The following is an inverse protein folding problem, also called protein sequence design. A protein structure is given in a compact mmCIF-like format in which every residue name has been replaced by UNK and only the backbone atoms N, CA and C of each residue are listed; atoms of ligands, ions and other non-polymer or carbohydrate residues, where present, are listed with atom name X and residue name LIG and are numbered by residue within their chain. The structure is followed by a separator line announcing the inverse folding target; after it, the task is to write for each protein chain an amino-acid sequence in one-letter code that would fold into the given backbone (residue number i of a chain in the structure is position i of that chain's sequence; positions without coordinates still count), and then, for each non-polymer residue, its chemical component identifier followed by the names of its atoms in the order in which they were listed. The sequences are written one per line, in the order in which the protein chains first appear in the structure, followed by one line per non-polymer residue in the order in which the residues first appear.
data_IF_923365558500
#
_entry.id   IF_923365558500
#
_cell.length_a   1.000
_cell.length_b   1.000
_cell.length_c   1.000
_cell.angle_alpha   90.00
_cell.angle_beta   90.00
_cell.angle_gamma   90.00
#
_symmetry.space_group_name_H-M   'P 1'
#
loop_
_entity.id
_entity.type
_entity.pdbx_description
1 polymer ?
#
# COMPACT_ATOMS: atom_id res chain seq x y z
N UNK A 1 28.29 -8.85 16.44
CA UNK A 1 27.07 -8.09 16.29
C UNK A 1 28.05 -6.45 15.91
N UNK A 2 29.08 -6.32 16.59
CA UNK A 2 29.84 -5.06 16.10
C UNK A 2 30.59 -4.87 14.78
N UNK A 3 31.40 -5.72 14.03
CA UNK A 3 31.51 -6.21 12.30
C UNK A 3 30.48 -5.85 11.86
N UNK A 4 29.58 -5.97 12.12
CA UNK A 4 28.07 -5.81 11.25
C UNK A 4 27.79 -4.55 11.17
N UNK A 5 27.29 -3.84 12.36
CA UNK A 5 27.74 -2.63 12.89
C UNK A 5 28.03 -1.57 11.73
N UNK A 6 29.55 -1.90 11.84
CA UNK A 6 30.74 -1.29 11.13
C UNK A 6 30.46 -1.31 9.52
N UNK A 7 29.95 -2.64 9.51
CA UNK A 7 29.84 -3.01 7.82
C UNK A 7 28.75 -2.27 7.41
N UNK A 8 27.51 -1.97 8.28
CA UNK A 8 26.70 -0.95 7.84
C UNK A 8 26.68 0.15 7.90
N UNK A 9 27.60 0.64 8.58
CA UNK A 9 27.90 2.15 8.55
C UNK A 9 28.91 2.28 7.37
N UNK A 10 29.72 1.90 7.25
CA UNK A 10 30.60 1.68 6.05
C UNK A 10 29.63 1.83 4.58
N UNK A 11 28.89 0.94 4.60
CA UNK A 11 27.60 0.72 3.45
C UNK A 11 26.67 2.50 3.32
N UNK A 12 26.58 3.04 4.57
CA UNK A 12 25.63 4.08 4.73
C UNK A 12 26.26 5.56 4.77
N UNK A 13 27.80 5.65 5.24
CA UNK A 13 28.86 6.36 5.38
C UNK A 13 29.89 6.71 4.64
N UNK A 14 29.98 5.31 4.66
CA UNK A 14 31.88 5.51 3.71
C UNK A 14 32.39 5.71 2.96
N UNK A 15 31.36 6.41 1.82
CA UNK A 15 31.60 6.94 0.53
C UNK A 15 31.62 8.17 0.81
N UNK A 16 32.51 9.10 0.20
CA UNK A 16 33.07 10.35 0.23
C UNK A 16 32.03 11.05 -1.04
N UNK A 17 32.16 9.71 -2.57
CA UNK A 17 31.67 9.95 -3.68
C UNK A 17 31.03 8.70 -3.86
N UNK A 18 29.59 8.61 -4.49
CA UNK A 18 29.74 7.63 -4.78
C UNK A 18 30.18 6.56 -6.22
N UNK A 19 30.00 5.40 -6.31
CA UNK A 19 31.06 4.91 -7.30
C UNK A 19 30.38 4.95 -8.59
N UNK A 20 31.27 5.87 -9.59
CA UNK A 20 31.05 6.49 -11.14
C UNK A 20 30.72 5.42 -11.89
N UNK A 21 31.65 4.32 -11.64
CA UNK A 21 31.75 3.16 -12.80
C UNK A 21 29.95 2.31 -12.41
N UNK A 22 29.66 2.12 -11.31
CA UNK A 22 28.39 1.57 -10.71
C UNK A 22 27.00 2.53 -10.86
N UNK A 23 27.09 3.95 -10.99
CA UNK A 23 26.62 4.11 -11.53
C UNK A 23 25.59 4.36 -12.75
N UNK A 24 26.60 4.15 -14.32
CA UNK A 24 25.98 3.67 -15.29
C UNK A 24 25.65 2.50 -15.29
N UNK A 25 25.85 1.10 -14.43
CA UNK A 25 25.53 0.27 -14.42
C UNK A 25 23.71 0.30 -14.19
N UNK A 26 24.11 1.12 -12.66
CA UNK A 26 22.70 0.81 -11.65
C UNK A 26 21.46 1.66 -12.40
N UNK A 27 22.24 3.19 -13.29
CA UNK A 27 21.20 3.94 -13.94
C UNK A 27 20.51 3.04 -15.03
N UNK A 28 21.30 1.89 -16.10
CA UNK A 28 21.08 1.36 -17.41
C UNK A 28 19.42 0.08 -16.02
N UNK A 29 19.70 -0.68 -15.56
CA UNK A 29 19.42 -1.50 -14.55
C UNK A 29 18.15 -0.95 -14.52
N UNK A 30 18.02 0.37 -13.77
CA UNK A 30 16.91 1.12 -13.68
C UNK A 30 15.84 1.22 -14.36
N UNK A 31 16.44 1.68 -16.00
CA UNK A 31 16.05 2.34 -16.93
C UNK A 31 15.12 0.67 -17.63
N UNK A 32 15.95 -0.20 -17.80
CA UNK A 32 15.41 -1.54 -18.35
C UNK A 32 14.33 -2.08 -17.14
N UNK A 33 14.36 -1.89 -15.90
CA UNK A 33 13.54 -2.15 -14.54
C UNK A 33 11.96 -1.42 -15.11
N UNK A 34 12.03 0.13 -15.65
CA UNK A 34 10.96 0.64 -15.61
C UNK A 34 10.39 0.40 -16.94
N UNK A 35 11.56 0.37 -18.37
CA UNK A 35 10.76 -0.46 -19.36
C UNK A 35 9.79 -1.69 -19.18
N UNK A 36 10.79 -2.43 -18.32
CA UNK A 36 10.19 -3.81 -18.18
C UNK A 36 8.66 -3.77 -17.55
N UNK A 37 8.31 -2.95 -16.37
CA UNK A 37 7.67 -2.91 -15.75
C UNK A 37 5.89 -2.87 -16.53
N UNK A 38 5.80 -2.43 -17.85
CA UNK A 38 5.06 -1.89 -18.76
C UNK A 38 4.54 -3.76 -19.06
N UNK A 39 5.44 -4.61 -18.87
CA UNK A 39 5.02 -5.78 -19.35
C UNK A 39 4.33 -6.68 -18.15
N UNK A 40 4.17 -6.42 -17.35
CA UNK A 40 3.14 -7.00 -16.21
C UNK A 40 2.19 -5.96 -15.64
N UNK A 41 0.95 -6.27 -16.68
CA UNK A 41 0.06 -5.64 -16.96
C UNK A 41 -1.30 -5.23 -15.70
N UNK A 42 -0.56 -5.96 -14.95
CA UNK A 42 -1.81 -6.37 -13.66
C UNK A 42 -1.15 -5.01 -12.56
N UNK A 43 0.45 -5.09 -12.08
CA UNK A 43 1.28 -3.79 -12.04
C UNK A 43 0.86 -2.50 -12.59
N UNK A 44 1.28 -2.41 -13.98
CA UNK A 44 0.84 -1.35 -15.12
C UNK A 44 -0.55 -0.32 -14.74
N UNK A 45 -1.39 -1.32 -14.80
CA UNK A 45 -2.38 -1.10 -14.55
C UNK A 45 -3.42 -0.55 -13.38
N UNK A 46 -2.56 -0.75 -12.01
CA UNK A 46 -2.70 -0.54 -10.80
C UNK A 46 -2.04 0.74 -10.47
N UNK A 47 -0.92 1.12 -11.03
CA UNK A 47 -0.45 2.63 -11.28
C UNK A 47 -1.00 3.76 -11.84
N UNK A 48 -1.62 2.88 -13.25
CA UNK A 48 -2.50 4.07 -14.04
C UNK A 48 -3.48 4.41 -12.87
N UNK A 49 -4.11 3.78 -12.39
CA UNK A 49 -5.08 3.86 -11.60
C UNK A 49 -5.28 4.87 -10.29
N UNK A 50 -3.66 4.91 -9.80
CA UNK A 50 -2.91 5.75 -8.71
C UNK A 50 -2.32 6.84 -9.46
N UNK A 51 -1.72 6.95 -10.37
CA UNK A 51 -1.43 8.23 -11.48
C UNK A 51 -2.63 8.84 -11.31
N UNK A 52 -3.88 8.48 -11.40
CA UNK A 52 -5.33 9.06 -12.11
C UNK A 52 -5.74 9.57 -11.13
N UNK A 53 -6.18 8.71 -9.91
CA UNK A 53 -7.02 8.55 -8.88
C UNK A 53 -5.88 10.23 -7.79
N UNK A 54 -4.53 9.72 -7.87
CA UNK A 54 -4.10 10.99 -6.95
C UNK A 54 -3.22 11.89 -7.75
N UNK A 55 -3.67 12.34 -9.01
CA UNK A 55 -3.30 13.19 -9.90
C UNK A 55 -2.65 15.13 -9.32
N UNK A 56 -1.79 15.29 -9.72
CA UNK A 56 -1.51 16.39 -8.95
C UNK A 56 -1.13 16.22 -7.23
N UNK A 57 -1.22 14.63 -6.83
CA UNK A 57 -0.56 14.76 -5.18
C UNK A 57 0.51 13.91 -5.51
N UNK A 58 1.60 13.81 -4.67
CA UNK A 58 2.54 13.11 -4.54
C UNK A 58 2.32 11.41 -4.71
N UNK A 59 1.46 11.27 -3.84
CA UNK A 59 0.97 9.62 -4.06
C UNK A 59 0.96 9.17 -5.32
N UNK A 60 0.44 9.76 -6.03
CA UNK A 60 0.35 9.81 -7.85
C UNK A 60 1.76 9.49 -7.78
N UNK A 61 2.67 9.43 -7.48
CA UNK A 61 4.25 9.60 -7.95
C UNK A 61 4.48 7.88 -8.07
N UNK A 62 4.80 7.44 -9.36
CA UNK A 62 5.52 6.03 -9.27
C UNK A 62 7.24 5.83 -8.64
N UNK A 63 7.16 4.67 -7.44
CA UNK A 63 8.17 5.05 -6.00
C UNK A 63 9.47 4.32 -7.44
N UNK A 64 9.43 4.22 -8.56
CA UNK A 64 10.76 3.92 -9.27
C UNK A 64 10.80 5.07 -10.63
N UNK A 65 10.34 6.11 -10.35
CA UNK A 65 10.15 7.53 -11.14
C UNK A 65 9.66 6.76 -13.13
N UNK A 66 9.28 7.46 -13.62
CA UNK A 66 9.42 7.04 -15.08
C UNK A 66 11.04 7.47 -16.01
N UNK A 67 11.07 6.86 -17.23
CA UNK A 67 11.86 6.51 -17.98
C UNK A 67 12.38 8.56 -18.03
N UNK A 68 12.05 9.52 -18.61
CA UNK A 68 11.91 10.18 -18.93
C UNK A 68 12.55 11.28 -17.30
N UNK A 69 12.08 11.30 -16.48
CA UNK A 69 12.55 11.36 -14.91
C UNK A 69 14.06 10.82 -15.13
N UNK A 70 13.97 9.46 -15.02
CA UNK A 70 15.80 8.98 -14.77
C UNK A 70 16.54 9.19 -15.70
N UNK A 71 16.32 9.34 -16.91
CA UNK A 71 17.39 9.60 -18.27
C UNK A 71 18.35 10.83 -18.09
N UNK A 72 17.44 12.14 -17.45
CA UNK A 72 18.15 13.08 -17.58
C UNK A 72 18.92 13.32 -16.22
N UNK A 73 18.70 11.95 -14.98
CA UNK A 73 19.96 12.43 -13.74
C UNK A 73 21.50 11.81 -14.53
N UNK A 74 22.21 12.56 -14.32
CA UNK A 74 23.78 12.73 -14.21
C UNK A 74 24.26 12.38 -12.77
N UNK A 75 25.44 11.63 -13.19
CA UNK A 75 26.26 11.36 -11.86
C UNK A 75 26.65 12.45 -10.50
N UNK A 76 26.80 13.63 -11.28
CA UNK A 76 26.78 14.73 -10.32
C UNK A 76 25.57 15.11 -9.99
N UNK A 77 24.59 14.80 -10.19
CA UNK A 77 23.25 15.44 -9.40
C UNK A 77 23.02 14.23 -8.54
N UNK A 78 23.03 13.08 -9.00
CA UNK A 78 23.15 12.04 -7.75
C UNK A 78 24.06 11.97 -6.54
N UNK A 79 25.29 11.96 -6.92
CA UNK A 79 26.06 11.87 -6.07
C UNK A 79 25.85 13.85 -4.89
N UNK A 80 25.61 14.87 -5.47
CA UNK A 80 25.03 15.71 -4.69
C UNK A 80 24.25 15.70 -3.70
N UNK A 81 22.98 14.70 -4.54
CA UNK A 81 21.53 14.29 -3.68
C UNK A 81 21.96 13.62 -2.61
N UNK A 82 22.84 12.30 -3.13
CA UNK A 82 23.61 11.67 -1.54
C UNK A 82 23.91 11.94 -0.44
N UNK A 83 24.89 13.23 -1.06
CA UNK A 83 25.99 13.70 0.21
C UNK A 83 24.81 15.07 0.74
N UNK A 84 23.36 15.35 0.12
CA UNK A 84 23.03 15.95 0.70
C UNK A 84 22.25 15.31 1.99
N UNK A 85 21.45 14.64 1.02
CA UNK A 85 20.72 13.35 2.03
C UNK A 85 21.11 12.66 2.97
N UNK A 86 22.28 12.17 3.39
CA UNK A 86 23.20 11.92 3.90
C UNK A 86 23.13 12.88 5.38
N UNK A 87 23.07 14.17 5.22
CA UNK A 87 23.09 15.10 6.17
C UNK A 87 21.87 15.69 6.76
N UNK A 88 20.77 15.56 6.00
CA UNK A 88 19.49 16.07 6.22
C UNK A 88 18.31 15.41 6.63
N UNK A 89 18.29 14.34 5.75
CA UNK A 89 17.29 12.90 6.18
C UNK A 89 17.34 12.26 7.49
N UNK A 90 15.91 11.97 8.31
CA UNK A 90 16.01 11.26 9.08
C UNK A 90 16.27 9.82 8.60
N UNK A 91 17.26 9.18 9.71
CA UNK A 91 17.99 7.50 9.46
C UNK A 91 17.43 7.16 10.85
N UNK A 92 16.46 6.12 10.61
CA UNK A 92 15.87 5.49 11.73
C UNK A 92 16.37 3.93 12.04
N UNK A 93 17.00 3.45 12.68
CA UNK A 93 17.77 2.13 12.69
C UNK A 93 16.54 1.17 13.82
N UNK A 94 16.06 0.32 13.19
CA UNK A 94 15.21 -0.94 13.57
C UNK A 94 16.03 -2.01 13.93
N UNK A 95 15.65 -2.24 15.29
CA UNK A 95 16.80 -3.72 15.73
C UNK A 95 15.60 -5.10 16.22
N UNK A 96 16.13 -6.28 15.44
CA UNK A 96 14.99 -6.95 16.52
C UNK A 96 15.83 -7.96 16.76
N UNK A 97 16.18 -8.25 18.07
CA UNK A 97 16.82 -9.87 19.18
C UNK A 97 16.49 -9.24 20.29
N UNK A 98 17.72 -10.20 20.59
CA UNK A 98 18.66 -9.80 22.08
C UNK A 98 18.96 -8.56 22.18
N UNK A 99 18.33 -7.61 22.59
CA UNK A 99 18.62 -5.88 22.98
C UNK A 99 18.29 -5.54 24.27
N UNK A 100 19.73 -5.23 24.65
CA UNK A 100 20.35 -4.45 25.60
C UNK A 100 20.93 -3.30 25.76
N UNK A 101 21.23 -3.00 26.79
CA UNK A 101 21.55 -1.07 27.03
C UNK A 101 23.00 -1.50 26.21
N UNK A 102 23.77 -2.47 26.02
CA UNK A 102 25.18 -2.16 26.11
C UNK A 102 24.94 -2.52 24.17
N UNK A 103 24.24 -2.88 23.52
CA UNK A 103 23.76 -3.26 22.46
C UNK A 103 23.29 -1.65 21.61
N UNK A 104 22.73 -1.22 22.79
CA UNK A 104 21.76 0.46 22.25
C UNK A 104 23.27 1.47 22.24
N UNK A 105 24.05 1.57 23.26
CA UNK A 105 25.27 2.45 23.13
C UNK A 105 25.97 2.29 22.43
N UNK A 106 26.19 0.50 21.62
CA UNK A 106 27.05 0.27 20.51
C UNK A 106 26.24 0.78 19.31
N UNK A 107 24.81 0.60 19.32
CA UNK A 107 24.58 1.48 17.95
C UNK A 107 24.38 2.76 17.83
N UNK A 108 24.72 3.93 18.85
CA UNK A 108 24.50 4.83 19.36
C UNK A 108 26.17 5.38 18.67
N UNK A 109 27.00 4.71 18.78
CA UNK A 109 28.55 5.43 18.34
C UNK A 109 28.32 4.98 16.92
N UNK A 110 27.79 4.10 16.60
CA UNK A 110 27.50 4.08 14.69
C UNK A 110 26.80 5.10 14.09
N UNK A 111 25.58 4.79 14.83
CA UNK A 111 24.32 6.13 14.51
C UNK A 111 23.80 7.35 15.16
N UNK A 112 24.53 8.18 14.85
CA UNK A 112 24.41 9.15 16.07
C UNK A 112 22.89 10.09 15.95
N UNK A 113 22.20 10.31 16.97
CA UNK A 113 20.98 10.26 17.19
C UNK A 113 20.61 11.76 16.80
N UNK A 114 19.92 12.42 15.75
CA UNK A 114 20.04 13.69 15.22
C UNK A 114 18.66 14.11 15.57
N UNK A 115 18.77 14.74 17.03
CA UNK A 115 17.58 15.47 17.44
C UNK A 115 17.12 16.75 17.44
N UNK A 116 17.27 16.76 16.06
CA UNK A 116 16.81 18.63 15.73
C UNK A 116 15.98 18.52 14.39
N UNK A 117 15.62 17.12 13.38
CA UNK A 117 15.10 17.11 12.21
C UNK A 117 13.39 17.10 12.83
N UNK A 118 13.03 18.31 12.20
CA UNK A 118 11.45 18.83 12.04
C UNK A 118 10.68 17.61 10.80
N UNK A 119 10.17 16.48 11.75
CA UNK A 119 9.40 15.38 10.24
C UNK A 119 8.81 16.15 9.32
N UNK A 120 8.78 15.94 8.68
CA UNK A 120 7.79 16.65 7.14
C UNK A 120 6.53 15.84 7.98
N UNK A 121 5.01 16.40 7.70
CA UNK A 121 4.16 15.86 7.89
C UNK A 121 3.83 15.38 6.76
N UNK A 122 3.36 14.44 7.15
CA UNK A 122 2.46 13.36 5.74
C UNK A 122 1.52 14.50 5.48
N UNK A 123 1.42 14.94 4.25
CA UNK A 123 0.21 15.34 3.74
C UNK A 123 -0.99 14.77 3.85
N UNK A 124 -1.92 14.98 4.23
CA UNK A 124 -3.35 14.24 4.28
C UNK A 124 -4.21 14.82 3.60
N UNK A 125 -4.39 15.87 3.20
CA UNK A 125 -5.50 16.59 2.71
C UNK A 125 -6.42 15.52 1.74
N UNK A 126 -7.44 15.76 1.98
CA UNK A 126 -8.83 15.10 1.56
C UNK A 126 -9.04 15.98 0.27
N UNK A 127 -8.95 15.85 -0.45
CA UNK A 127 -9.50 16.37 -1.66
C UNK A 127 -10.77 15.72 -1.74
N UNK A 128 -11.85 17.08 -2.31
CA UNK A 128 -13.05 16.16 -2.32
C UNK A 128 -13.56 16.07 -3.56
N UNK A 129 -13.86 15.05 -4.18
CA UNK A 129 -14.58 14.21 -4.97
C UNK A 129 -15.31 15.24 -6.18
N UNK A 130 -14.88 15.95 -7.04
CA UNK A 130 -15.77 16.68 -7.98
C UNK A 130 -16.41 16.05 -8.68
N UNK A 131 -15.82 14.86 -9.29
CA UNK A 131 -16.85 13.88 -10.44
C UNK A 131 -15.79 12.69 -10.19
N UNK A 132 -16.64 11.45 -10.77
CA UNK A 132 -15.65 10.37 -10.68
C UNK A 132 -15.16 10.87 -12.14
N UNK A 133 -13.38 10.03 -12.08
CA UNK A 133 -12.50 9.96 -12.96
C UNK A 133 -13.26 8.37 -13.89
N UNK A 134 -13.01 8.84 -15.25
CA UNK A 134 -13.47 7.07 -16.01
C UNK A 134 -12.17 7.07 -17.13
N UNK A 135 -11.02 6.31 -16.94
CA UNK A 135 -9.86 5.95 -17.83
C UNK A 135 -9.61 4.90 -18.74
N UNK A 136 -9.66 4.66 -19.79
CA UNK A 136 -9.72 3.20 -20.59
C UNK A 136 -8.56 3.73 -21.32
N UNK A 137 -7.41 2.89 -21.17
CA UNK A 137 -6.32 2.57 -21.83
C UNK A 137 -6.27 1.31 -22.86
N UNK A 138 -5.61 0.83 -23.71
CA UNK A 138 -6.29 -0.13 -24.53
C UNK A 138 -4.54 -1.09 -25.13
N UNK A 139 -4.34 -2.25 -24.78
CA UNK A 139 -3.17 -2.80 -25.06
C UNK A 139 -3.89 -4.60 -25.35
N UNK A 140 -2.32 -4.52 -25.85
CA UNK A 140 -2.39 -6.32 -26.46
C UNK A 140 -2.06 -7.58 -25.59
N UNK A 141 -3.04 -7.42 -24.68
CA UNK A 141 -3.79 -8.11 -23.24
C UNK A 141 -5.21 -9.26 -23.78
N UNK A 142 -5.18 -10.21 -23.96
CA UNK A 142 -6.52 -11.19 -23.25
C UNK A 142 -7.60 -10.59 -22.30
N UNK A 143 -7.46 -10.13 -21.41
CA UNK A 143 -8.28 -10.02 -20.39
C UNK A 143 -8.19 -8.13 -19.68
N UNK A 144 -9.16 -7.42 -19.78
CA UNK A 144 -9.31 -6.51 -19.37
C UNK A 144 -8.63 -6.73 -17.56
N UNK A 145 -7.99 -5.49 -17.29
CA UNK A 145 -7.49 -5.25 -16.23
C UNK A 145 -8.47 -3.83 -15.62
N UNK A 146 -9.60 -4.07 -14.56
CA UNK A 146 -10.30 -3.69 -13.95
C UNK A 146 -9.93 -2.86 -12.60
N UNK A 147 -9.79 -1.52 -12.63
CA UNK A 147 -8.97 -1.21 -11.02
C UNK A 147 -10.04 -0.21 -10.60
N UNK A 148 -10.39 0.17 -9.90
CA UNK A 148 -11.52 1.17 -8.86
C UNK A 148 -11.23 1.61 -7.33
N UNK A 149 -10.91 3.14 -8.02
CA UNK A 149 -10.42 3.80 -6.55
C UNK A 149 -11.33 4.30 -5.78
N UNK A 150 -11.35 3.86 -4.07
CA UNK A 150 -12.66 4.49 -3.45
C UNK A 150 -11.95 5.76 -2.39
N UNK A 151 -12.24 6.46 -2.22
CA UNK A 151 -11.64 7.56 -0.83
C UNK A 151 -12.53 6.81 0.26
N UNK A 152 -12.01 6.67 1.24
CA UNK A 152 -12.43 6.00 2.72
C UNK A 152 -11.28 6.68 3.66
N UNK A 153 -11.85 8.04 3.86
CA UNK A 153 -11.04 9.18 5.19
C UNK A 153 -10.87 8.44 6.47
N UNK A 154 -10.45 7.04 6.86
CA UNK A 154 -9.70 6.44 7.45
C UNK A 154 -8.86 6.10 7.73
N UNK A 155 -8.23 6.77 8.79
CA UNK A 155 -6.25 6.52 8.89
C UNK A 155 -5.99 5.80 10.29
N UNK A 156 -4.76 5.50 10.34
CA UNK A 156 -3.97 4.70 11.30
C UNK A 156 -4.30 5.13 12.68
N UNK A 157 -4.84 6.45 12.85
CA UNK A 157 -4.73 6.98 14.29
C UNK A 157 -6.49 6.85 14.53
N UNK A 158 -7.14 6.71 13.71
CA UNK A 158 -8.68 6.69 14.31
C UNK A 158 -8.82 5.49 14.95
N UNK A 159 -9.75 5.67 15.86
CA UNK A 159 -10.44 4.67 16.25
C UNK A 159 -11.17 3.57 15.11
N UNK A 160 -11.87 4.42 14.31
CA UNK A 160 -12.75 3.48 12.99
C UNK A 160 -11.74 2.49 12.64
N UNK A 161 -10.59 2.57 12.72
CA UNK A 161 -9.54 1.54 11.74
C UNK A 161 -9.53 0.12 12.00
N UNK A 162 -10.05 -0.45 13.05
CA UNK A 162 -9.98 -2.38 12.80
C UNK A 162 -11.76 -1.87 12.26
N UNK A 163 -12.70 -1.25 12.06
CA UNK A 163 -13.89 -1.20 11.28
C UNK A 163 -13.88 -1.37 9.70
N UNK A 164 -12.37 0.19 9.62
CA UNK A 164 -12.45 -0.42 7.90
C UNK A 164 -11.74 -1.64 8.08
N UNK A 165 -10.80 -2.09 8.29
CA UNK A 165 -10.01 -3.32 8.28
C UNK A 165 -11.18 -4.50 7.98
N UNK A 166 -11.90 -4.31 8.73
CA UNK A 166 -12.86 -5.75 8.61
C UNK A 166 -13.71 -5.24 7.83
N UNK A 167 -14.29 -4.00 6.84
CA UNK A 167 -14.91 -3.69 5.60
C UNK A 167 -14.21 -3.72 4.74
N UNK A 168 -13.28 -4.25 4.75
CA UNK A 168 -12.33 -4.15 3.55
C UNK A 168 -12.20 -5.88 3.55
N UNK A 169 -12.06 -6.62 4.68
CA UNK A 169 -11.93 -7.76 4.61
C UNK A 169 -13.20 -8.75 3.85
N UNK A 170 -14.50 -8.21 4.73
CA UNK A 170 -15.51 -8.44 4.05
C UNK A 170 -16.11 -7.92 2.80
N UNK A 171 -16.02 -6.93 2.33
CA UNK A 171 -15.58 -7.07 0.40
C UNK A 171 -14.82 -7.56 -0.77
N UNK A 172 -13.56 -7.87 0.03
CA UNK A 172 -12.65 -8.53 -1.22
C UNK A 172 -11.74 -8.59 -0.73
N UNK A 173 -10.85 -8.96 0.35
CA UNK A 173 -9.69 -8.24 1.68
C UNK A 173 -9.48 -9.84 1.48
N UNK A 174 -10.56 -10.97 1.45
CA UNK A 174 -10.53 -12.47 2.17
C UNK A 174 -11.23 -13.43 0.98
N UNK A 175 -10.89 -14.76 0.82
CA UNK A 175 -11.41 -15.89 -0.14
C UNK A 175 -12.99 -15.97 0.33
N UNK A 176 -13.60 -15.63 1.26
CA UNK A 176 -14.95 -15.73 1.67
C UNK A 176 -15.45 -14.26 1.68
N UNK A 177 -14.78 -13.53 0.78
CA UNK A 177 -15.12 -12.13 0.78
C UNK A 177 -16.44 -12.13 -0.10
N UNK A 178 -17.28 -11.09 0.03
CA UNK A 178 -18.80 -10.74 -1.24
C UNK A 178 -18.07 -10.47 -2.69
N UNK A 179 -17.49 -10.14 -2.63
CA UNK A 179 -16.69 -9.89 -4.51
C UNK A 179 -16.01 -11.15 -4.98
N UNK A 180 -15.06 -12.07 -3.76
CA UNK A 180 -14.65 -13.24 -4.31
C UNK A 180 -15.89 -14.35 -4.39
N UNK A 181 -16.82 -14.30 -3.59
CA UNK A 181 -17.89 -15.41 -3.42
C UNK A 181 -19.20 -15.19 -4.70
N UNK A 182 -19.70 -13.63 -4.88
CA UNK A 182 -20.45 -13.39 -5.70
C UNK A 182 -20.12 -12.85 -7.20
N UNK A 183 -18.67 -12.41 -6.86
CA UNK A 183 -18.13 -11.49 -8.66
C UNK A 183 -17.29 -13.49 -9.19
N UNK A 184 -17.04 -13.65 -8.63
CA UNK A 184 -15.77 -15.13 -8.45
C UNK A 184 -16.69 -15.72 -9.33
N UNK A 185 -17.00 -16.63 -7.76
CA UNK A 185 -17.46 -17.77 -7.75
C UNK A 185 -18.95 -18.19 -8.70
N UNK A 186 -20.11 -17.12 -7.59
CA UNK A 186 -21.36 -17.25 -8.18
C UNK A 186 -21.73 -17.03 -9.80
N UNK A 187 -21.16 -15.78 -9.62
CA UNK A 187 -21.08 -15.20 -11.23
C UNK A 187 -20.36 -15.39 -12.25
N UNK A 188 -18.99 -16.04 -12.12
CA UNK A 188 -18.24 -16.42 -12.86
C UNK A 188 -17.53 -15.61 -13.94
N UNK A 189 -17.39 -13.74 -13.18
CA UNK A 189 -17.33 -12.86 -13.95
C UNK A 189 -15.38 -12.84 -13.97
N UNK A 190 -15.15 -12.97 -13.49
CA UNK A 190 -13.81 -12.70 -13.67
C UNK A 190 -12.84 -13.79 -12.91
N UNK A 191 -11.05 -13.72 -13.05
CA UNK A 191 -10.54 -15.11 -12.58
C UNK A 191 -9.96 -14.67 -11.54
N UNK A 192 -9.67 -13.01 -10.78
CA UNK A 192 -9.36 -13.11 -9.63
C UNK A 192 -9.72 -11.36 -9.34
N UNK A 193 -10.39 -11.35 -8.36
CA UNK A 193 -10.87 -9.72 -7.77
C UNK A 193 -10.08 -9.96 -6.17
N UNK A 194 -10.09 -8.71 -5.74
CA UNK A 194 -9.45 -8.11 -4.78
C UNK A 194 -10.19 -7.17 -4.21
N UNK A 195 -9.63 -6.44 -3.16
CA UNK A 195 -9.98 -5.13 -2.43
C UNK A 195 -8.60 -5.47 -1.21
N UNK A 196 -8.14 -3.76 -1.50
CA UNK A 196 -7.09 -3.32 -0.90
C UNK A 196 -7.43 -1.88 -0.06
N UNK A 197 -6.95 -2.16 1.63
CA UNK A 197 -7.32 -0.78 2.20
C UNK A 197 -6.25 -0.29 2.31
N UNK A 198 -5.82 1.09 2.73
CA UNK A 198 -4.24 2.08 2.69
C UNK A 198 -4.79 3.19 3.46
N UNK A 199 -4.35 2.68 4.89
CA UNK A 199 -4.44 3.64 5.85
C UNK A 199 -4.04 4.76 5.83
N UNK A 200 -2.94 4.41 5.12
CA UNK A 200 -1.90 6.29 5.44
C UNK A 200 -2.57 7.22 4.47
N UNK A 201 -2.80 6.81 3.74
CA UNK A 201 -3.46 7.58 2.62
C UNK A 201 -5.42 8.07 3.09
N UNK A 202 -5.88 6.94 3.53
CA UNK A 202 -7.42 6.82 3.56
C UNK A 202 -8.19 6.77 2.48
N UNK A 203 -7.86 5.15 1.83
CA UNK A 203 -8.13 5.21 0.08
C UNK A 203 -8.59 3.69 -0.20
N UNK A 204 -9.39 3.09 -0.45
CA UNK A 204 -9.47 2.14 -0.76
C UNK A 204 -9.35 1.53 -2.46
N UNK A 205 -9.03 0.53 -2.97
CA UNK A 205 -8.87 0.24 -4.33
C UNK A 205 -9.71 -1.32 -4.38
N UNK A 206 -10.39 -1.57 -5.63
CA UNK A 206 -10.64 -2.60 -5.85
C UNK A 206 -10.14 -3.03 -7.34
N UNK A 207 -9.90 -4.49 -7.15
CA UNK A 207 -8.64 -4.95 -8.68
C UNK A 207 -9.22 -6.27 -9.20
N UNK A 208 -9.01 -6.32 -10.33
CA UNK A 208 -9.96 -7.68 -11.18
C UNK A 208 -9.53 -7.49 -12.73
N UNK A 209 -9.17 -9.00 -13.04
CA UNK A 209 -9.11 -9.51 -14.13
C UNK A 209 -10.04 -10.13 -15.08
N UNK A 210 -10.88 -9.36 -16.12
CA UNK A 210 -12.30 -9.95 -16.68
C UNK A 210 -12.22 -9.54 -17.81
N UNK A 211 -13.15 -10.49 -18.55
CA UNK A 211 -13.26 -11.05 -19.83
C UNK A 211 -13.93 -9.38 -20.57
N UNK A 212 -13.41 -8.95 -21.38
CA UNK A 212 -14.24 -7.55 -22.10
C UNK A 212 -15.27 -7.86 -22.00
N UNK A 213 -16.04 -8.84 -22.81
CA UNK A 213 -17.15 -8.44 -22.59
C UNK A 213 -18.13 -8.68 -21.49
N UNK A 214 -17.88 -8.90 -20.50
CA UNK A 214 -18.21 -9.33 -19.18
C UNK A 214 -17.97 -8.18 -17.97
N UNK A 215 -17.23 -7.48 -18.80
CA UNK A 215 -16.66 -6.10 -17.79
C UNK A 215 -17.93 -5.27 -17.08
N UNK A 216 -19.15 -4.83 -17.80
CA UNK A 216 -20.46 -3.92 -17.47
C UNK A 216 -20.85 -4.46 -16.34
N UNK A 217 -21.21 -5.93 -16.60
CA UNK A 217 -21.51 -6.68 -15.59
C UNK A 217 -21.07 -7.16 -14.45
N UNK A 218 -19.60 -6.98 -14.44
CA UNK A 218 -18.63 -7.28 -13.45
C UNK A 218 -18.82 -5.84 -12.64
N UNK A 219 -18.63 -4.62 -13.15
CA UNK A 219 -18.93 -3.48 -12.64
C UNK A 219 -19.96 -3.46 -12.04
N UNK A 220 -21.70 -3.62 -12.32
CA UNK A 220 -22.79 -3.90 -11.72
C UNK A 220 -22.27 -4.39 -10.80
N UNK A 221 -22.17 -5.46 -10.53
CA UNK A 221 -22.14 -7.07 -9.53
C UNK A 221 -21.37 -6.05 -8.38
N UNK A 222 -20.34 -5.66 -8.91
CA UNK A 222 -19.52 -5.24 -7.79
C UNK A 222 -19.65 -3.89 -7.16
N UNK A 223 -20.74 -2.91 -7.90
CA UNK A 223 -21.83 -2.15 -7.31
C UNK A 223 -22.72 -2.59 -6.22
N UNK A 224 -23.33 -3.29 -6.61
CA UNK A 224 -24.08 -3.80 -5.68
C UNK A 224 -23.93 -4.65 -4.16
N UNK A 225 -21.97 -5.26 -4.61
CA UNK A 225 -22.34 -5.31 -3.13
C UNK A 225 -21.82 -4.27 -2.27
N UNK A 226 -21.74 -3.35 -2.78
CA UNK A 226 -20.85 -2.17 -1.90
C UNK A 226 -22.09 -1.49 -1.33
N UNK A 227 -23.35 -1.21 -2.32
CA UNK A 227 -24.71 -0.76 -2.16
C UNK A 227 -25.05 -2.08 -0.90
N UNK A 228 -25.65 -3.35 -0.84
CA UNK A 228 -25.60 -4.03 -0.26
C UNK A 228 -24.83 -4.17 1.51
N UNK A 229 -23.69 -3.47 1.45
CA UNK A 229 -22.95 -3.40 2.45
C UNK A 229 -23.31 -2.25 3.24
N UNK A 230 -23.52 -0.98 2.61
CA UNK A 230 -24.35 0.50 2.75
C UNK A 230 -25.83 -0.28 3.37
N UNK A 231 -26.71 -0.83 2.67
CA UNK A 231 -27.82 -1.04 3.61
C UNK A 231 -28.07 -2.11 4.22
N UNK A 232 -27.68 -3.52 4.71
CA UNK A 232 -27.42 -4.15 5.35
C UNK A 232 -26.21 -4.55 6.17
N UNK A 233 -26.52 -4.56 8.05
CA UNK A 233 -25.25 -5.20 8.35
C UNK A 233 -24.74 -6.58 7.51
N UNK A 234 -23.19 -6.81 8.11
CA UNK A 234 -23.17 -7.84 8.06
C UNK A 234 -23.81 -9.03 9.03
N UNK A 235 -23.63 -10.66 8.30
CA UNK A 235 -24.57 -11.44 8.88
C UNK A 235 -23.27 -11.51 9.94
N UNK A 236 -23.27 -12.64 11.14
CA UNK A 236 -23.01 -12.73 12.43
C UNK A 236 -21.82 -13.77 11.74
N UNK A 237 -22.04 -14.31 10.48
CA UNK A 237 -21.00 -15.57 9.71
C UNK A 237 -20.08 -14.58 9.11
N UNK A 238 -20.50 -13.81 8.15
CA UNK A 238 -19.51 -13.07 7.84
C UNK A 238 -18.43 -12.41 8.58
N UNK A 239 -19.52 -11.55 9.46
CA UNK A 239 -18.22 -10.67 10.70
C UNK A 239 -17.48 -11.63 11.30
N UNK A 240 -17.53 -12.45 11.95
CA UNK A 240 -16.71 -13.78 12.19
C UNK A 240 -16.27 -14.25 11.30
N UNK A 241 -16.21 -14.77 10.74
CA UNK A 241 -15.12 -15.01 9.50
C UNK A 241 -14.03 -13.90 8.85
N UNK A 242 -14.47 -12.53 9.10
CA UNK A 242 -13.30 -11.78 8.75
C UNK A 242 -12.96 -11.61 9.74
N UNK A 243 -13.48 -11.36 11.25
CA UNK A 243 -12.79 -11.52 12.56
C UNK A 243 -11.80 -12.19 12.40
N UNK A 244 -12.10 -13.84 12.27
CA UNK A 244 -11.03 -14.65 12.70
C UNK A 244 -9.56 -14.60 11.29
N UNK A 245 -10.00 -14.47 10.09
CA UNK A 245 -9.04 -14.14 9.20
C UNK A 245 -7.88 -13.04 9.36
N UNK A 246 -8.49 -11.81 10.05
CA UNK A 246 -7.51 -10.69 10.67
C UNK A 246 -6.78 -11.22 11.89
N UNK A 247 -7.47 -11.73 12.62
CA UNK A 247 -7.00 -12.16 13.65
C UNK A 247 -5.76 -13.63 13.31
N UNK A 248 -5.87 -14.41 12.71
CA UNK A 248 -5.26 -15.14 12.51
C UNK A 248 -3.82 -14.56 11.29
N UNK A 249 -3.80 -13.49 10.28
CA UNK A 249 -2.87 -12.76 10.22
C UNK A 249 -1.50 -11.61 10.72
N UNK A 250 -2.60 -11.26 12.17
CA UNK A 250 -1.67 -11.23 12.98
C UNK A 250 -0.53 -11.43 13.96
N UNK A 251 -1.27 -12.88 13.78
CA UNK A 251 -0.06 -14.24 14.78
C UNK A 251 0.31 -15.14 13.94
N UNK A 252 -0.04 -14.89 12.75
CA UNK A 252 0.97 -15.44 11.65
C UNK A 252 2.01 -14.51 11.61
N UNK A 253 1.78 -13.06 11.54
CA UNK A 253 2.63 -11.97 11.50
C UNK A 253 4.02 -11.90 12.69
N UNK A 254 3.61 -13.07 13.42
CA UNK A 254 4.60 -12.45 14.71
C UNK A 254 5.66 -13.72 14.54
N UNK A 255 5.45 -14.73 13.85
CA UNK A 255 6.33 -15.73 13.06
C UNK A 255 7.59 -15.08 11.88
N UNK A 256 6.96 -14.06 11.33
CA UNK A 256 7.88 -13.33 10.56
C UNK A 256 8.71 -11.85 11.42
N UNK A 257 9.58 -11.88 11.34
CA UNK A 257 10.89 -11.00 11.82
C UNK A 257 10.62 -9.69 11.16
N UNK A 258 10.71 -10.16 9.92
CA UNK A 258 10.45 -8.83 8.74
C UNK A 258 8.97 -8.18 9.62
N UNK A 259 8.16 -8.58 9.38
CA UNK A 259 6.77 -8.36 9.55
C UNK A 259 6.49 -7.80 10.90
N UNK A 260 7.39 -8.47 12.13
CA UNK A 260 7.00 -7.80 13.35
C UNK A 260 7.78 -6.48 13.36
N UNK A 261 8.96 -6.06 12.74
CA UNK A 261 10.09 -5.11 12.64
C UNK A 261 9.19 -3.93 12.17
N UNK A 262 8.32 -4.19 10.90
CA UNK A 262 7.60 -3.56 10.00
C UNK A 262 6.35 -2.98 11.08
N UNK A 263 5.96 -3.76 11.81
CA UNK A 263 4.60 -3.50 12.71
C UNK A 263 5.26 -2.62 13.99
N UNK A 264 6.46 -2.85 14.63
CA UNK A 264 7.17 -1.79 15.62
C UNK A 264 7.23 -0.51 15.28
N UNK A 265 7.95 -0.34 13.82
CA UNK A 265 8.33 0.74 13.30
C UNK A 265 7.29 1.81 12.86
N UNK A 266 6.04 1.15 12.14
CA UNK A 266 4.95 1.92 12.10
C UNK A 266 4.17 2.29 13.32
N UNK A 267 4.07 1.54 14.29
CA UNK A 267 3.46 1.87 15.86
C UNK A 267 4.37 2.53 16.09
N UNK A 268 5.60 2.91 16.08
CA UNK A 268 6.64 3.79 16.49
C UNK A 268 6.26 5.47 16.19
N UNK A 269 6.16 5.51 14.73
CA UNK A 269 5.98 6.63 13.56
C UNK A 269 4.47 7.39 14.30
N UNK A 270 3.62 6.57 14.64
CA UNK A 270 2.39 6.75 14.64
C UNK A 270 2.16 7.38 16.12
N UNK A 271 3.36 6.99 16.71
CA UNK A 271 3.27 7.40 18.42
C UNK A 271 1.69 6.52 18.95
N UNK A 272 1.60 5.13 18.58
CA UNK A 272 0.53 3.93 18.98
C UNK A 272 0.84 2.94 19.47
N UNK A 273 1.99 2.72 20.05
CA UNK A 273 2.15 1.46 20.77
C UNK A 273 0.70 0.58 20.83
N UNK A 274 0.59 -1.07 20.53
CA UNK A 274 -0.34 -1.69 20.41
C UNK A 274 0.27 -3.04 20.89
N UNK A 275 -0.21 -3.85 21.74
CA UNK A 275 0.55 -5.38 21.96
C UNK A 275 -0.45 -5.81 20.56
N UNK A 276 -0.12 -7.29 20.67
CA UNK A 276 -0.87 -7.96 19.71
C UNK A 276 -2.11 -8.70 20.45
N UNK A 277 -2.63 -8.49 22.11
CA UNK A 277 -3.82 -8.57 22.76
C UNK A 277 -4.64 -7.75 22.05
N UNK A 278 -3.87 -6.31 22.63
CA UNK A 278 -4.91 -5.40 21.96
C UNK A 278 -5.44 -5.27 20.65
N UNK A 279 -4.36 -5.48 19.52
CA UNK A 279 -4.87 -5.32 18.28
C UNK A 279 -6.01 -6.32 18.10
N UNK A 280 -5.77 -7.43 18.34
CA UNK A 280 -6.71 -8.71 18.55
C UNK A 280 -8.65 -8.03 19.47
N UNK A 281 -7.86 -7.10 19.97
CA UNK A 281 -9.32 -7.23 21.40
C UNK A 281 -10.07 -6.14 20.57
N UNK A 282 -9.20 -5.05 20.00
CA UNK A 282 -10.07 -4.07 18.81
C UNK A 282 -10.42 -4.76 17.75
N UNK A 283 -10.12 -5.77 16.92
CA UNK A 283 -10.88 -6.64 15.87
C UNK A 283 -12.19 -6.98 16.68
N UNK A 284 -11.69 -7.77 17.71
CA UNK A 284 -13.28 -8.49 18.15
C UNK A 284 -14.05 -7.64 18.58
N UNK A 285 -14.08 -6.50 19.30
CA UNK A 285 -14.65 -5.65 19.75
C UNK A 285 -15.55 -5.21 18.54
N UNK A 286 -15.14 -4.84 17.54
CA UNK A 286 -16.03 -4.40 15.88
C UNK A 286 -17.30 -5.02 15.82
N UNK A 287 -18.47 -4.34 15.55
CA UNK A 287 -19.96 -4.47 15.25
C UNK A 287 -20.16 -4.39 13.75
N UNK A 288 -20.63 -5.08 13.46
CA UNK A 288 -21.47 -5.20 12.09
C UNK A 288 -22.16 -4.05 12.04
N UNK A 289 -22.63 -2.90 13.14
CA UNK A 289 -23.57 -1.65 12.51
C UNK A 289 -21.86 -0.61 12.22
N UNK A 290 -20.71 -0.96 13.00
CA UNK A 290 -19.84 -0.26 12.63
C UNK A 290 -18.58 -0.64 11.34
N UNK A 291 -18.99 -2.01 10.85
CA UNK A 291 -18.71 -2.23 9.28
C UNK A 291 -19.46 -1.30 8.34
N UNK A 292 -20.90 -1.59 8.73
CA UNK A 292 -21.77 -1.03 7.98
C UNK A 292 -21.46 0.88 7.73
N UNK A 293 -21.50 1.25 8.85
CA UNK A 293 -21.16 3.19 8.98
C UNK A 293 -19.76 3.25 8.08
N UNK A 294 -18.88 2.29 8.09
CA UNK A 294 -17.40 2.26 7.19
C UNK A 294 -17.72 2.58 5.31
N UNK A 295 -18.76 1.42 5.58
CA UNK A 295 -19.68 1.26 4.30
C UNK A 295 -19.85 2.49 3.54
N UNK A 296 -21.25 3.46 4.58
CA UNK A 296 -21.48 4.27 4.21
C UNK A 296 -20.54 5.87 3.44
N UNK A 297 -19.36 5.71 4.45
CA UNK A 297 -18.70 6.22 4.11
C UNK A 297 -17.43 7.02 3.03
N UNK A 298 -17.58 5.64 1.84
CA UNK A 298 -16.52 4.92 1.25
C UNK A 298 -17.22 6.17 -0.37
N UNK A 299 -16.54 6.72 -1.11
CA UNK A 299 -16.86 7.41 -2.25
C UNK A 299 -15.87 6.88 -3.52
N UNK A 300 -16.97 6.43 -4.19
CA UNK A 300 -16.58 5.97 -5.72
C UNK A 300 -15.75 7.54 -6.42
N UNK A 301 -14.14 7.35 -6.78
CA UNK A 301 -13.28 8.52 -7.02
C UNK A 301 -12.45 8.07 -8.13
N UNK A 302 -11.97 6.83 -8.91
CA UNK A 302 -11.72 6.92 -10.27
C UNK A 302 -12.10 5.16 -10.67
N UNK A 303 -12.78 5.04 -12.16
CA UNK A 303 -12.52 4.16 -12.40
C UNK A 303 -11.48 3.48 -13.66
N UNK A 304 -10.71 2.88 -13.32
CA UNK A 304 -9.28 2.53 -14.44
C UNK A 304 -9.35 1.27 -15.34
N UNK A 305 -9.31 1.34 -16.48
CA UNK A 305 -9.47 -0.48 -17.37
C UNK A 305 -8.73 -0.10 -18.85
N UNK A 306 -7.36 -1.12 -18.08
CA UNK A 306 -6.92 -1.58 -19.12
C UNK A 306 -7.13 -2.70 -20.49
N UNK A 307 -8.03 -2.39 -21.04
CA UNK A 307 -9.01 -2.94 -22.19
C UNK A 307 -8.01 -3.82 -23.25
N UNK A 308 -8.45 -4.85 -23.40
CA UNK A 308 -8.07 -5.41 -25.11
C UNK A 308 -8.32 -4.49 -26.10
N UNK A 309 -7.23 -4.62 -27.09
CA UNK A 309 -7.15 -3.76 -28.47
C UNK A 309 -8.67 -4.42 -29.13
N UNK A 310 -9.33 -3.40 -29.79
CA UNK A 310 -10.08 -4.15 -31.23
C UNK A 310 -9.58 -4.17 -32.54
N UNK A 311 -9.48 -5.45 -32.84
CA UNK A 311 -8.85 -6.09 -33.73
C UNK A 311 -9.42 -5.73 -34.86
#
# INVERSE_FOLDING_TARGET
FEEALEILHEVVYGHKNLPKKEFELEKRLLLEKIASFDNDKTSFALSNLFETMFENEQYGIRTSGKIEDVKPITYDILNRYYKEMLKTNDIDVVISGQVDESLLKLVSKYFIPRNNLALNPIDYEDKQIEMIKNKVDYDTISQSKVNIGYRLPIRYKETLLPAATLFNTALGGAVHSRLFVNVREKHSLCYYIGSRFDAFKGFMYIYSGIDKSRVDLALKVIDEQIEDLQNQPLSETELNLSKESIINALIENQDSQSASLANLYLQTLLNNPLTLAEQIDKIRAVTSKEVQAIAKTIKKDTLYILAPEVK
#
